data_IF_934267878859
#
_entry.id   IF_934267878859
#
_cell.length_a   1.000
_cell.length_b   1.000
_cell.length_c   1.000
_cell.angle_alpha   90.00
_cell.angle_beta   90.00
_cell.angle_gamma   90.00
#
_symmetry.space_group_name_H-M   'P 1'
#
loop_
_entity.id
_entity.type
_entity.pdbx_description
1 polymer ?
#
# COMPACT_ATOMS: atom_id res chain seq x y z
N UNK A 1 18.71 2.77 -13.53
CA UNK A 1 17.19 3.27 -13.88
C UNK A 1 16.60 2.53 -12.46
N UNK A 2 15.34 3.30 -12.03
CA UNK A 2 14.57 2.95 -10.71
C UNK A 2 13.57 2.10 -11.43
N UNK A 3 13.48 0.63 -10.78
CA UNK A 3 12.45 -0.51 -10.93
C UNK A 3 12.07 -0.76 -9.36
N UNK A 4 10.79 -0.58 -9.74
CA UNK A 4 10.13 -1.06 -8.55
C UNK A 4 8.45 -2.12 -9.19
N UNK A 5 8.75 -3.07 -7.96
CA UNK A 5 7.89 -3.82 -7.86
C UNK A 5 6.55 -3.79 -7.28
N UNK A 6 5.45 -4.06 -7.51
CA UNK A 6 4.27 -4.03 -6.75
C UNK A 6 3.37 -5.43 -6.71
N UNK A 7 3.37 -5.82 -5.79
CA UNK A 7 2.71 -7.20 -5.43
C UNK A 7 1.57 -6.46 -4.99
N UNK A 8 0.26 -7.30 -5.75
CA UNK A 8 -1.29 -7.25 -5.67
C UNK A 8 -1.57 -8.11 -3.76
N UNK A 9 -2.65 -8.44 -3.73
CA UNK A 9 -2.58 -8.65 -2.69
C UNK A 9 -2.51 -10.06 -1.87
N UNK A 10 -1.72 -9.99 -0.83
CA UNK A 10 -1.07 -11.02 -0.92
C UNK A 10 -2.50 -11.52 0.71
N UNK A 11 -2.71 -12.74 0.03
CA UNK A 11 -4.28 -13.31 0.63
C UNK A 11 -3.77 -14.52 1.80
N UNK A 12 -3.77 -14.53 3.19
CA UNK A 12 -3.57 -15.51 3.95
C UNK A 12 -2.38 -16.46 4.19
N UNK A 13 -2.03 -17.81 4.73
CA UNK A 13 -0.78 -18.06 4.68
C UNK A 13 -0.59 -18.41 3.08
N UNK A 14 -1.47 -18.95 2.12
CA UNK A 14 -0.59 -18.97 0.91
C UNK A 14 -0.07 -18.43 0.14
N UNK A 15 -0.76 -16.97 0.29
CA UNK A 15 0.07 -15.53 -0.02
C UNK A 15 1.57 -15.42 0.82
N UNK A 16 1.34 -15.50 1.60
CA UNK A 16 2.71 -15.34 2.84
C UNK A 16 3.78 -16.02 2.41
N UNK A 17 3.28 -17.81 2.17
CA UNK A 17 3.91 -18.80 1.10
C UNK A 17 4.86 -18.22 -0.05
N UNK A 18 4.39 -17.75 -0.56
CA UNK A 18 4.50 -17.27 -2.18
C UNK A 18 5.46 -16.31 -1.93
N UNK A 19 5.20 -15.21 -1.07
CA UNK A 19 5.62 -13.99 -0.90
C UNK A 19 7.30 -14.38 -0.52
N UNK A 20 7.48 -15.32 0.17
CA UNK A 20 8.30 -15.92 0.85
C UNK A 20 9.38 -16.18 -0.11
N UNK A 21 8.44 -17.31 -1.03
CA UNK A 21 9.51 -18.44 -1.46
C UNK A 21 10.00 -17.70 -3.36
N UNK A 22 9.21 -16.72 -3.79
CA UNK A 22 9.36 -15.96 -5.11
C UNK A 22 9.97 -14.92 -4.90
N UNK A 23 9.41 -13.55 -3.95
CA UNK A 23 9.91 -12.57 -4.16
C UNK A 23 11.58 -12.20 -3.85
N UNK A 24 12.40 -12.94 -3.17
CA UNK A 24 13.81 -12.37 -3.21
C UNK A 24 14.37 -12.67 -4.76
N UNK A 25 13.99 -14.05 -5.17
CA UNK A 25 14.05 -14.05 -6.64
C UNK A 25 13.88 -13.24 -7.46
N UNK A 26 12.37 -12.81 -7.73
CA UNK A 26 11.59 -12.25 -8.38
C UNK A 26 12.66 -10.70 -8.20
N UNK A 27 13.09 -10.12 -7.15
CA UNK A 27 13.76 -8.47 -7.36
C UNK A 27 15.35 -8.84 -7.74
N UNK A 28 15.59 -10.09 -7.67
CA UNK A 28 17.30 -10.26 -8.03
C UNK A 28 17.14 -10.08 -9.46
N UNK A 29 15.97 -11.34 -10.31
CA UNK A 29 15.98 -11.44 -11.16
C UNK A 29 15.56 -10.42 -12.74
N UNK A 30 14.69 -9.16 -11.54
CA UNK A 30 14.20 -7.96 -12.52
C UNK A 30 15.11 -6.66 -12.04
N UNK A 31 15.68 -6.93 -10.91
CA UNK A 31 16.92 -6.04 -10.60
C UNK A 31 15.69 -5.07 -9.46
N UNK A 32 14.67 -5.23 -9.19
CA UNK A 32 13.92 -4.22 -8.22
C UNK A 32 14.69 -3.53 -6.88
N UNK A 33 14.67 -2.35 -7.21
CA UNK A 33 15.12 -1.27 -6.45
C UNK A 33 14.05 -1.26 -5.22
N UNK A 34 12.64 -1.43 -4.99
CA UNK A 34 11.75 -0.82 -4.18
C UNK A 34 10.85 -1.74 -4.45
N UNK A 35 10.08 -2.08 -3.79
CA UNK A 35 8.70 -3.21 -3.86
C UNK A 35 7.77 -2.62 -2.83
N UNK A 36 6.43 -3.32 -3.11
CA UNK A 36 5.34 -2.52 -2.14
C UNK A 36 4.52 -3.86 -2.87
N UNK A 37 3.69 -3.90 -1.86
CA UNK A 37 2.97 -5.05 -1.37
C UNK A 37 1.42 -4.85 -0.62
N UNK A 38 0.54 -5.16 -1.09
CA UNK A 38 -0.64 -5.05 -0.71
C UNK A 38 -1.11 -6.34 0.46
N UNK A 39 -1.09 -5.99 1.58
CA UNK A 39 -1.23 -7.07 2.68
C UNK A 39 -2.68 -7.15 3.61
N UNK A 40 -3.55 -6.73 2.61
CA UNK A 40 -5.37 -6.79 3.46
C UNK A 40 -5.66 -7.32 3.69
N UNK A 41 -5.31 -8.56 3.20
CA UNK A 41 -5.90 -9.79 3.17
C UNK A 41 -4.90 -10.83 4.26
N UNK A 42 -3.48 -10.24 4.54
CA UNK A 42 -2.47 -11.55 4.90
C UNK A 42 -2.59 -12.10 6.25
N UNK A 43 -3.29 -11.59 7.09
CA UNK A 43 -3.66 -12.12 8.27
C UNK A 43 -5.36 -13.09 8.12
N UNK A 44 -5.14 -14.19 7.89
CA UNK A 44 -5.96 -15.01 7.86
C UNK A 44 -7.46 -14.96 7.18
N UNK A 45 -6.59 -14.12 6.03
CA UNK A 45 -7.96 -14.05 4.89
C UNK A 45 -8.23 -12.31 4.95
N UNK A 46 -8.42 -11.76 6.12
CA UNK A 46 -7.80 -9.96 6.38
C UNK A 46 -7.86 -9.73 7.19
N UNK A 47 -7.38 -8.79 7.29
CA UNK A 47 -6.20 -7.62 7.84
C UNK A 47 -5.25 -7.70 8.31
N UNK A 48 -4.21 -7.41 8.91
CA UNK A 48 -2.88 -7.48 8.84
C UNK A 48 -2.74 -7.53 10.67
N UNK A 49 -1.36 -7.99 10.84
CA UNK A 49 -1.28 -8.44 12.52
C UNK A 49 0.98 -8.03 12.19
N UNK A 50 0.98 -7.65 13.54
CA UNK A 50 2.51 -6.87 13.60
C UNK A 50 3.31 -8.44 12.91
N UNK A 51 3.23 -9.62 13.70
CA UNK A 51 3.76 -10.88 13.22
C UNK A 51 3.71 -11.01 11.57
N UNK A 52 2.72 -10.86 11.70
CA UNK A 52 2.51 -10.68 9.16
C UNK A 52 3.00 -9.84 8.76
N UNK A 53 3.25 -8.44 9.11
CA UNK A 53 3.59 -7.10 8.70
C UNK A 53 5.48 -7.69 8.18
N UNK A 54 5.59 -7.97 9.69
CA UNK A 54 7.53 -7.81 10.27
C UNK A 54 7.82 -8.92 9.13
N UNK A 55 6.82 -10.13 8.81
CA UNK A 55 7.12 -11.55 7.62
C UNK A 55 7.31 -10.92 6.63
N UNK A 56 6.58 -10.45 6.01
CA UNK A 56 6.19 -9.58 4.73
C UNK A 56 7.50 -8.54 4.32
N UNK A 57 7.84 -7.73 5.44
CA UNK A 57 9.14 -7.26 5.36
C UNK A 57 10.35 -7.76 5.21
N UNK A 58 10.83 -8.74 5.76
CA UNK A 58 11.30 -9.98 6.22
C UNK A 58 12.10 -10.40 4.66
N UNK A 59 10.46 -10.80 3.90
CA UNK A 59 10.89 -11.04 2.78
C UNK A 59 11.23 -9.82 1.70
N UNK A 60 11.49 -8.22 1.91
CA UNK A 60 11.95 -8.01 1.47
C UNK A 60 10.91 -6.90 0.53
N UNK A 61 9.56 -6.84 0.89
CA UNK A 61 8.69 -6.02 1.27
C UNK A 61 9.33 -4.15 1.53
N UNK A 62 9.35 -3.43 0.87
CA UNK A 62 9.98 -2.20 1.30
C UNK A 62 8.58 -1.14 2.37
N UNK A 63 7.24 -1.82 1.81
CA UNK A 63 6.37 -0.53 1.91
C UNK A 63 4.82 -1.31 1.40
N UNK A 64 4.30 -1.84 2.75
CA UNK A 64 3.07 -2.65 2.26
C UNK A 64 1.65 -1.61 2.48
N UNK A 65 0.97 -1.65 1.18
CA UNK A 65 -0.49 -0.85 0.94
C UNK A 65 -1.47 -1.84 1.70
N UNK A 66 -2.37 -0.98 1.69
CA UNK A 66 -3.91 -2.15 2.28
C UNK A 66 -4.70 -1.35 1.82
N UNK A 67 -6.46 -2.02 2.18
CA UNK A 67 -7.73 -1.63 1.28
C UNK A 67 -8.77 -1.66 2.68
N UNK A 68 -10.28 -1.74 2.74
CA UNK A 68 -10.59 -2.12 3.36
C UNK A 68 -11.02 -3.31 4.73
N UNK A 69 -10.09 -4.35 4.20
CA UNK A 69 -9.80 -5.15 5.31
C UNK A 69 -8.75 -4.54 6.83
N UNK A 70 -8.11 -3.65 6.73
CA UNK A 70 -7.04 -2.94 7.27
C UNK A 70 -7.50 -2.89 9.01
N UNK A 71 -8.43 -2.82 9.44
CA UNK A 71 -8.89 -2.84 10.81
C UNK A 71 -9.95 -4.34 11.01
N UNK A 72 -10.12 -5.20 10.73
CA UNK A 72 -10.38 -6.32 10.79
C UNK A 72 -9.61 -6.79 11.78
N UNK A 73 -8.40 -7.17 11.94
CA UNK A 73 -7.74 -7.74 12.66
C UNK A 73 -7.17 -6.93 14.22
N UNK A 74 -7.74 -6.87 15.69
CA UNK A 74 -7.72 -6.09 16.51
C UNK A 74 -6.79 -6.09 17.06
N UNK A 75 -6.31 -7.01 17.53
CA UNK A 75 -4.52 -7.38 17.65
C UNK A 75 -3.21 -6.14 16.76
N UNK A 76 -3.70 -6.27 15.60
CA UNK A 76 -3.35 -5.50 14.09
C UNK A 76 -3.25 -3.88 14.76
N UNK A 77 -4.14 -3.17 15.03
CA UNK A 77 -4.80 -2.03 14.93
C UNK A 77 -3.59 -0.91 15.67
N UNK A 78 -3.27 -1.16 17.04
CA UNK A 78 -2.01 -0.59 17.77
C UNK A 78 -0.68 -0.28 16.41
N UNK A 79 -0.57 -1.56 15.61
CA UNK A 79 0.44 -1.64 15.05
C UNK A 79 0.28 -0.67 13.44
N UNK A 80 -0.85 -1.20 13.36
CA UNK A 80 -1.50 0.30 12.16
C UNK A 80 -1.17 1.73 12.09
N UNK A 81 -1.26 1.79 13.28
CA UNK A 81 -0.92 3.51 13.87
C UNK A 81 0.05 3.08 14.37
N UNK A 82 1.26 2.76 14.27
CA UNK A 82 2.48 2.74 14.53
C UNK A 82 3.71 3.20 13.56
N UNK A 83 3.56 1.71 12.55
CA UNK A 83 4.04 1.65 12.00
C UNK A 83 4.41 2.35 10.43
N UNK A 84 5.22 3.10 10.09
CA UNK A 84 4.98 4.46 9.31
C UNK A 84 5.02 3.59 7.96
N UNK A 85 6.02 2.35 7.41
CA UNK A 85 5.90 1.76 6.17
C UNK A 85 4.27 0.59 6.27
N UNK A 86 3.42 0.56 7.15
CA UNK A 86 2.46 0.29 6.63
C UNK A 86 1.10 0.95 6.91
N UNK A 87 0.62 0.99 5.10
CA UNK A 87 -0.12 2.46 4.43
C UNK A 87 -1.65 2.05 5.15
N UNK A 88 -2.42 2.41 5.50
CA UNK A 88 -3.53 2.52 5.32
C UNK A 88 -4.41 3.57 4.03
N UNK A 89 -5.72 2.97 3.88
CA UNK A 89 -6.17 3.80 2.82
C UNK A 89 -6.54 5.47 3.64
N UNK A 90 -5.78 6.32 3.01
CA UNK A 90 -5.59 7.70 3.53
C UNK A 90 -6.98 8.51 3.03
N UNK A 91 -7.47 8.39 2.76
CA UNK A 91 -9.13 8.73 2.92
C UNK A 91 -10.13 8.10 4.14
N UNK A 92 -9.52 7.40 5.07
CA UNK A 92 -10.17 7.36 5.94
C UNK A 92 -10.19 8.34 6.95
N UNK A 93 -11.01 8.75 8.01
CA UNK A 93 -11.45 9.71 8.73
C UNK A 93 -10.31 10.00 9.35
N UNK A 94 -8.94 11.33 10.20
CA UNK A 94 -7.90 11.25 10.89
C UNK A 94 -8.03 10.35 11.65
N UNK A 95 -9.32 10.27 13.24
CA UNK A 95 -9.03 9.99 14.14
C UNK A 95 -8.84 8.74 14.13
N UNK A 96 -8.52 7.89 13.06
CA UNK A 96 -8.62 6.55 13.14
C UNK A 96 -7.35 6.19 13.23
N UNK A 97 -6.01 7.27 13.20
CA UNK A 97 -4.65 7.01 12.72
C UNK A 97 -4.29 6.56 12.17
N UNK A 98 -2.90 5.91 11.97
CA UNK A 98 -2.24 5.40 10.82
C UNK A 98 -1.41 6.31 9.80
N UNK A 99 -0.89 6.09 8.94
CA UNK A 99 -0.32 6.83 7.66
C UNK A 99 -0.82 6.14 6.23
N UNK A 100 -1.14 6.93 5.69
CA UNK A 100 -2.06 6.82 4.63
C UNK A 100 -1.12 7.06 3.16
N UNK A 101 0.19 7.74 3.42
CA UNK A 101 1.09 7.99 2.58
C UNK A 101 2.82 8.37 2.92
N UNK A 102 3.60 8.44 2.48
CA UNK A 102 5.10 8.92 2.51
C UNK A 102 5.66 8.84 1.71
N UNK A 103 7.27 9.43 1.26
CA UNK A 103 7.95 8.79 1.01
C UNK A 103 9.21 7.58 1.78
N UNK A 104 9.81 7.08 0.60
CA UNK A 104 10.36 6.11 1.33
C UNK A 104 11.54 6.09 0.35
N UNK A 105 12.81 5.51 1.10
CA UNK A 105 14.01 5.45 0.43
C UNK A 105 14.62 4.30 -0.32
N UNK A 106 14.63 4.06 -1.38
CA UNK A 106 15.08 2.89 -2.06
C UNK A 106 16.34 2.31 -1.76
N UNK A 107 16.99 1.13 -1.46
CA UNK A 107 18.11 0.84 -1.65
C UNK A 107 19.64 1.72 -2.20
N UNK A 108 19.07 2.32 -3.22
CA UNK A 108 20.27 3.12 -3.62
C UNK A 108 19.95 4.74 -3.67
N UNK A 109 19.05 5.13 -2.62
CA UNK A 109 18.83 6.72 -2.07
C UNK A 109 17.76 7.14 -2.99
N UNK A 110 17.17 6.73 -3.45
CA UNK A 110 16.39 7.49 -4.35
C UNK A 110 15.06 7.49 -4.16
N UNK A 111 14.10 8.87 -3.22
CA UNK A 111 12.81 8.49 -2.98
C UNK A 111 11.74 8.02 -3.86
N UNK A 112 11.20 7.64 -3.12
CA UNK A 112 9.70 7.21 -4.11
C UNK A 112 8.37 7.66 -2.63
N UNK A 113 8.13 8.22 -3.42
CA UNK A 113 6.11 8.64 -2.79
C UNK A 113 5.32 7.35 -2.50
N UNK A 114 4.59 6.71 -1.67
CA UNK A 114 3.55 5.91 -1.91
C UNK A 114 2.72 6.37 -1.53
N UNK A 115 0.81 6.09 -2.25
CA UNK A 115 -0.27 6.60 -0.92
C UNK A 115 -1.16 5.74 -1.24
N UNK A 116 -1.84 5.25 -0.67
CA UNK A 116 -2.95 4.18 -0.50
C UNK A 116 -4.08 4.96 -0.67
N UNK A 117 -5.25 4.47 -0.99
CA UNK A 117 -6.31 5.30 -0.99
C UNK A 117 -7.63 3.97 -1.82
N UNK A 118 -8.90 4.53 -1.27
CA UNK A 118 -9.82 3.86 -1.18
C UNK A 118 -10.75 4.01 -2.20
N UNK A 119 -11.66 3.24 -2.93
CA UNK A 119 -12.60 3.34 -3.72
C UNK A 119 -14.29 3.59 -2.69
N UNK A 120 -14.65 4.46 -2.96
CA UNK A 120 -16.55 4.55 -2.71
C UNK A 120 -17.61 3.46 -2.99
N UNK A 121 -17.31 3.11 -4.26
CA UNK A 121 -18.38 2.94 -4.87
C UNK A 121 -18.65 1.44 -4.60
N UNK A 122 -19.68 0.82 -3.94
CA UNK A 122 -19.91 -0.60 -3.57
C UNK A 122 -19.01 -0.85 -2.63
N UNK A 123 -18.43 0.23 -1.61
CA UNK A 123 -17.40 -0.05 -0.87
C UNK A 123 -18.01 0.61 0.55
N UNK A 124 -17.20 1.19 1.62
CA UNK A 124 -17.13 1.46 3.01
C UNK A 124 -17.25 2.77 2.42
N UNK A 125 -18.06 4.19 2.94
CA UNK A 125 -18.51 5.25 2.89
C UNK A 125 -16.99 5.97 3.15
N UNK A 126 -16.18 6.85 2.96
CA UNK A 126 -14.72 7.61 3.31
C UNK A 126 -14.41 8.35 2.92
N UNK A 127 -13.79 9.44 2.82
CA UNK A 127 -13.85 10.51 2.57
C UNK A 127 -13.18 10.69 0.56
N UNK A 128 -13.58 11.40 -0.04
CA UNK A 128 -13.23 11.57 -1.21
C UNK A 128 -12.09 10.88 -2.19
N UNK A 129 -11.77 10.16 -2.59
CA UNK A 129 -10.86 9.50 -3.12
C UNK A 129 -9.61 10.40 -3.76
N UNK A 130 -10.58 10.88 -4.95
CA UNK A 130 -9.61 12.10 -5.27
C UNK A 130 -9.29 13.65 -4.58
N UNK A 131 -9.77 14.17 -3.89
CA UNK A 131 -9.65 15.20 -3.58
C UNK A 131 -8.79 14.90 -2.30
N UNK A 132 -8.85 13.58 -1.32
CA UNK A 132 -7.61 13.21 -0.78
C UNK A 132 -6.12 13.14 -1.32
N UNK A 133 -6.11 12.29 -2.53
CA UNK A 133 -5.32 12.16 -3.48
C UNK A 133 -4.58 13.61 -4.09
N UNK A 134 -4.96 14.66 -4.63
CA UNK A 134 -4.35 15.50 -4.69
C UNK A 134 -3.18 16.06 -4.03
N UNK A 135 -4.16 16.94 -2.60
CA UNK A 135 -3.70 16.96 -1.25
C UNK A 135 -2.25 16.63 -0.97
N UNK A 136 -2.65 15.33 -0.76
CA UNK A 136 -1.64 14.19 0.04
C UNK A 136 0.00 14.02 -1.15
N UNK A 137 -0.89 14.07 -2.86
CA UNK A 137 0.22 13.80 -3.87
C UNK A 137 0.88 15.25 -3.64
N UNK A 138 0.57 16.89 -3.42
CA UNK A 138 1.62 17.84 -3.33
C UNK A 138 2.43 17.61 -1.85
N UNK A 139 2.19 17.12 -0.92
CA UNK A 139 3.46 16.91 0.00
C UNK A 139 4.24 16.10 -0.11
N UNK A 140 3.99 15.23 -0.61
CA UNK A 140 5.10 14.41 -1.25
C UNK A 140 6.29 14.94 -2.62
N UNK A 141 7.31 15.04 -1.53
CA UNK A 141 8.53 15.44 -2.28
C UNK A 141 9.65 14.09 -2.81
N UNK A 142 8.99 13.52 -3.76
CA UNK A 142 9.14 12.44 -4.70
C UNK A 142 9.44 12.53 -5.69
N UNK A 143 10.27 12.30 -6.90
CA UNK A 143 10.88 12.13 -8.17
C UNK A 143 9.79 11.13 -8.91
N UNK A 144 9.25 10.01 -8.07
CA UNK A 144 8.44 9.09 -8.37
C UNK A 144 7.36 8.80 -7.36
N UNK A 145 5.97 8.65 -7.27
CA UNK A 145 5.06 8.47 -6.95
C UNK A 145 4.08 7.29 -7.18
N UNK A 146 3.88 6.16 -6.19
CA UNK A 146 2.94 5.25 -6.60
C UNK A 146 1.91 5.44 -5.85
N UNK A 147 0.57 5.30 -6.91
CA UNK A 147 -0.60 5.05 -5.77
C UNK A 147 -1.53 3.47 -5.92
N UNK A 148 -1.51 3.41 -5.13
CA UNK A 148 -2.55 1.67 -4.76
C UNK A 148 -3.66 2.41 -4.18
N UNK A 149 -4.53 2.93 -5.35
CA UNK A 149 -6.48 2.69 -5.60
C UNK A 149 -7.29 1.31 -4.93
N UNK A 150 -7.24 0.82 -3.75
CA UNK A 150 -8.06 -0.23 -3.37
C UNK A 150 -9.70 0.32 -3.98
N UNK A 151 -10.49 -0.51 -4.85
CA UNK A 151 -11.40 -0.16 -5.36
C UNK A 151 -12.04 -1.07 -6.10
N UNK A 152 -13.17 -1.08 -5.84
CA UNK A 152 -14.63 -2.25 -6.56
C UNK A 152 -14.59 -1.88 -7.88
N UNK A 153 -15.32 -0.71 -8.04
CA UNK A 153 -15.86 0.04 -9.42
C UNK A 153 -15.03 -0.01 -10.24
N UNK A 154 -15.06 -0.49 -11.76
CA UNK A 154 -13.84 -0.34 -12.74
C UNK A 154 -13.94 0.98 -13.25
N UNK A 155 -15.40 1.85 -13.35
CA UNK A 155 -15.41 2.85 -13.82
C UNK A 155 -14.65 3.82 -12.57
N UNK A 156 -14.49 3.78 -11.72
CA UNK A 156 -13.80 4.78 -10.45
C UNK A 156 -12.01 4.26 -10.40
N UNK A 157 -11.94 3.38 -10.71
CA UNK A 157 -10.30 3.20 -11.02
C UNK A 157 -10.14 3.50 -12.56
N UNK A 158 -10.57 3.59 -13.65
CA UNK A 158 -10.11 4.55 -14.73
C UNK A 158 -10.62 6.05 -14.55
N UNK A 159 -11.41 6.24 -13.72
CA UNK A 159 -11.27 7.82 -13.55
C UNK A 159 -9.91 8.24 -13.08
N UNK A 160 -9.62 7.97 -11.89
CA UNK A 160 -8.46 7.62 -10.99
C UNK A 160 -7.39 8.35 -11.79
N UNK A 161 -7.43 6.66 -12.73
CA UNK A 161 -6.34 6.90 -13.51
C UNK A 161 -5.85 7.84 -14.35
N UNK A 162 -7.12 8.31 -15.13
CA UNK A 162 -7.03 9.75 -15.76
C UNK A 162 -6.87 10.83 -15.10
N UNK A 163 -7.45 11.46 -14.24
CA UNK A 163 -7.40 11.88 -12.87
C UNK A 163 -6.00 12.17 -12.24
N UNK A 164 -4.96 11.26 -12.37
CA UNK A 164 -3.74 11.29 -11.78
C UNK A 164 -2.77 11.39 -12.89
N UNK A 165 -2.73 11.11 -13.85
CA UNK A 165 -1.90 11.10 -15.42
C UNK A 165 -1.24 12.85 -15.05
N UNK A 166 0.09 12.20 -15.66
CA UNK A 166 1.25 13.44 -15.12
C UNK A 166 1.06 13.89 -13.71
N UNK A 167 0.76 13.24 -12.75
CA UNK A 167 0.97 13.70 -11.43
C UNK A 167 1.38 12.28 -10.56
N UNK A 168 1.52 11.26 -11.18
CA UNK A 168 2.01 10.27 -10.35
C UNK A 168 3.03 9.52 -11.59
#
# INVERSE_FOLDING_TARGET
MLRILFVGDVVGRPGRRALRALLPGIKESYGADFCIANGENAAAGKGITEKVAQEMFSCGVDVITSGNHIWDRKEGISYVQAESRLLRPANYPPEVGGIGYGVFQTRSGVPVGVINLQGRTFMPATDCPFRTALYMLEEMDAPVKVGDFHAEATSEKVAMGWFLDGKV
#
